data_IF_442163704169
#
_entry.id   IF_442163704169
#
_cell.length_a   1.000
_cell.length_b   1.000
_cell.length_c   1.000
_cell.angle_alpha   90.00
_cell.angle_beta   90.00
_cell.angle_gamma   90.00
#
_symmetry.space_group_name_H-M   'P 1'
#
loop_
_entity.id
_entity.type
_entity.pdbx_description
1 polymer ?
#
# COMPACT_ATOMS: atom_id res chain seq x y z
N UNK A 1 3.16 -4.93 -5.30
CA UNK A 1 2.87 -4.00 -3.81
C UNK A 1 3.98 -5.42 -3.19
N UNK A 2 5.46 -4.86 -2.82
CA UNK A 2 6.68 -5.41 -2.25
C UNK A 2 6.76 -5.62 -0.71
N UNK A 3 7.52 -5.79 0.28
CA UNK A 3 8.41 -6.31 1.23
C UNK A 3 8.91 -4.86 1.66
N UNK A 4 9.32 -3.72 0.64
CA UNK A 4 9.56 -2.76 1.11
C UNK A 4 8.70 -2.00 2.12
N UNK A 5 7.33 -1.56 1.71
CA UNK A 5 5.85 -1.19 2.52
C UNK A 5 5.99 -1.69 3.61
N UNK A 6 6.14 -3.21 4.08
CA UNK A 6 5.99 -3.83 5.52
C UNK A 6 7.50 -3.27 6.07
N UNK A 7 8.84 -3.30 5.82
CA UNK A 7 9.71 -2.53 6.24
C UNK A 7 9.69 -1.26 6.45
N UNK A 8 9.06 -0.44 6.07
CA UNK A 8 8.91 0.77 5.99
C UNK A 8 7.49 1.33 7.05
N UNK A 9 6.63 0.33 7.02
CA UNK A 9 5.61 0.26 8.31
C UNK A 9 6.52 0.19 9.77
N UNK A 10 7.15 -1.16 9.83
CA UNK A 10 7.78 -1.07 10.86
C UNK A 10 8.94 -0.42 11.27
N UNK A 11 9.44 0.49 10.99
CA UNK A 11 10.29 1.54 11.17
C UNK A 11 8.71 2.47 11.61
N UNK A 12 7.69 2.26 11.52
CA UNK A 12 7.30 3.69 11.96
C UNK A 12 6.45 4.76 11.09
N UNK A 13 6.56 3.79 9.65
CA UNK A 13 6.67 4.99 8.80
C UNK A 13 4.83 5.48 8.52
N UNK A 14 3.80 5.87 7.68
CA UNK A 14 3.12 6.00 7.12
C UNK A 14 3.18 5.86 5.48
N UNK A 15 2.62 4.35 5.46
CA UNK A 15 2.91 3.86 3.93
C UNK A 15 1.31 4.02 3.47
N UNK A 16 1.22 4.18 2.32
CA UNK A 16 0.13 3.92 1.50
C UNK A 16 0.45 3.25 -0.18
N UNK A 17 -0.98 2.80 -1.10
CA UNK A 17 -0.46 2.76 -2.12
C UNK A 17 -1.44 2.62 -3.11
N UNK A 18 -1.10 1.89 -4.38
CA UNK A 18 -2.24 1.36 -4.98
C UNK A 18 -1.61 0.50 -6.14
N UNK A 19 -3.00 0.10 -6.40
CA UNK A 19 -2.08 -1.33 -7.18
C UNK A 19 -3.39 -1.63 -8.34
N UNK A 20 -2.85 -1.79 -9.56
CA UNK A 20 -4.40 -2.61 -10.73
C UNK A 20 -4.69 -3.59 -10.74
N UNK A 21 -4.66 -4.45 -9.67
CA UNK A 21 -5.16 -5.86 -9.72
C UNK A 21 -4.94 -6.22 -8.00
N UNK A 22 -6.13 -7.10 -7.69
CA UNK A 22 -5.63 -7.65 -6.40
C UNK A 22 -4.91 -8.74 -6.39
N UNK A 23 -3.82 -8.75 -5.53
CA UNK A 23 -3.09 -10.33 -5.26
C UNK A 23 -3.32 -10.54 -4.09
N UNK A 24 -2.29 -11.39 -3.86
CA UNK A 24 -1.67 -11.96 -2.42
C UNK A 24 -1.10 -11.16 -1.53
N UNK A 25 -0.31 -10.51 -2.28
CA UNK A 25 0.51 -9.33 -1.67
C UNK A 25 -0.20 -8.48 -1.07
N UNK A 26 -0.70 -7.51 -2.00
CA UNK A 26 -1.83 -6.50 -1.35
C UNK A 26 -2.59 -7.10 -0.75
N UNK A 27 -3.40 -8.07 -0.76
CA UNK A 27 -4.40 -8.78 0.10
C UNK A 27 -3.38 -8.86 2.13
N UNK A 28 -2.06 -9.01 1.76
CA UNK A 28 -1.29 -9.26 3.52
C UNK A 28 -0.55 -8.09 3.70
N UNK A 29 -0.44 -7.12 2.84
CA UNK A 29 -0.24 -5.70 3.22
C UNK A 29 -1.28 -5.12 4.02
N UNK A 30 -2.86 -5.03 3.51
CA UNK A 30 -3.46 -4.80 4.01
C UNK A 30 -4.08 -5.41 5.51
N UNK A 31 -4.12 -6.10 5.60
CA UNK A 31 -3.85 -7.11 6.47
C UNK A 31 -2.91 -6.48 7.51
N UNK A 32 -1.62 -5.71 7.16
CA UNK A 32 -0.88 -5.44 8.41
C UNK A 32 -1.18 -4.09 8.49
N UNK A 33 -2.36 -3.30 7.92
CA UNK A 33 -2.99 -2.16 8.26
C UNK A 33 -2.25 -0.63 7.07
N UNK A 34 -1.89 -1.08 6.32
CA UNK A 34 -1.61 -0.35 5.07
C UNK A 34 -2.56 -0.55 4.07
N UNK A 35 -2.61 0.88 3.77
CA UNK A 35 -3.76 1.99 2.79
C UNK A 35 -2.93 0.94 1.65
N UNK A 36 -4.13 0.71 0.69
CA UNK A 36 -3.96 0.22 -0.52
C UNK A 36 -4.91 0.68 -1.44
N UNK A 37 -5.15 1.31 -2.25
CA UNK A 37 -6.12 0.97 -3.20
C UNK A 37 -6.41 0.09 -4.13
N UNK A 38 -7.25 -0.53 -5.08
CA UNK A 38 -7.30 -1.00 -6.40
C UNK A 38 -7.64 0.01 -7.50
N UNK A 39 -6.68 0.01 -8.57
CA UNK A 39 -6.64 1.03 -9.63
C UNK A 39 -5.95 2.18 -9.47
N UNK A 40 -5.67 2.52 -10.77
CA UNK A 40 -4.69 3.99 -9.98
C UNK A 40 -5.44 4.55 -10.58
N UNK A 41 -5.68 5.72 -9.58
CA UNK A 41 -6.27 6.99 -9.45
C UNK A 41 -5.35 7.86 -8.89
N UNK A 42 -5.25 8.85 -9.97
CA UNK A 42 -4.39 10.42 -8.79
C UNK A 42 -4.99 10.63 -7.62
N UNK A 43 -6.00 10.81 -7.38
CA UNK A 43 -6.16 10.86 -5.72
C UNK A 43 -6.09 10.37 -4.70
N UNK A 44 -5.48 8.80 -5.43
CA UNK A 44 -4.53 7.79 -4.44
C UNK A 44 -3.30 8.39 -3.63
N UNK A 45 -2.57 9.22 -4.40
CA UNK A 45 -1.50 10.48 -4.31
C UNK A 45 -1.26 11.16 -3.16
N UNK A 46 -2.63 12.18 -3.47
CA UNK A 46 -2.87 12.92 -2.40
C UNK A 46 -2.15 14.65 -2.25
N UNK A 47 -1.28 14.78 -1.64
CA UNK A 47 -0.34 15.86 -1.98
C UNK A 47 1.55 15.57 -2.06
N UNK A 48 1.47 14.15 -2.48
CA UNK A 48 3.06 13.91 -2.21
C UNK A 48 3.53 14.16 -3.63
#
# INVERSE_FOLDING_TARGET
MSGIAELLLNLGFKVTGSDLNRSDNVTRIRKLGIDVAIGHDPSNVGNA
#
